data_IF_284986650157
#
_entry.id   IF_284986650157
#
_cell.length_a   1.000
_cell.length_b   1.000
_cell.length_c   1.000
_cell.angle_alpha   90.00
_cell.angle_beta   90.00
_cell.angle_gamma   90.00
#
_symmetry.space_group_name_H-M   'P 1'
#
loop_
_entity.id
_entity.type
_entity.pdbx_description
1 polymer ?
#
# COMPACT_ATOMS: atom_id res chain seq x y z
N UNK A 1 0.48 19.61 -21.18
CA UNK A 1 2.35 19.88 -22.33
C UNK A 1 3.52 20.31 -22.19
N UNK A 2 3.89 20.17 -22.38
CA UNK A 2 5.39 20.70 -22.13
C UNK A 2 5.24 22.44 -22.44
N UNK A 3 4.38 22.97 -23.04
CA UNK A 3 4.02 24.20 -23.40
C UNK A 3 3.28 24.90 -21.88
N UNK A 4 2.80 24.03 -21.41
CA UNK A 4 2.30 24.63 -19.87
C UNK A 4 3.18 24.17 -18.57
N UNK A 5 4.32 24.29 -18.76
CA UNK A 5 5.17 23.96 -17.90
C UNK A 5 6.05 25.15 -17.78
N UNK A 6 6.08 26.17 -17.32
CA UNK A 6 5.88 27.89 -17.45
C UNK A 6 6.12 27.87 -15.42
N UNK A 7 7.14 28.89 -15.90
CA UNK A 7 7.23 29.60 -14.05
C UNK A 7 7.42 28.47 -12.78
N UNK A 8 7.91 27.56 -13.32
CA UNK A 8 8.59 26.47 -12.65
C UNK A 8 9.28 26.93 -11.16
N UNK A 9 10.32 28.03 -11.24
CA UNK A 9 11.24 28.64 -10.63
C UNK A 9 10.29 29.09 -9.52
N UNK A 10 9.17 29.84 -9.33
CA UNK A 10 8.26 30.68 -9.05
C UNK A 10 7.57 29.52 -7.47
N UNK A 11 6.55 28.51 -8.54
CA UNK A 11 6.49 27.18 -7.86
C UNK A 11 7.21 26.09 -6.65
N UNK A 12 8.70 26.10 -7.35
CA UNK A 12 9.67 25.28 -6.45
C UNK A 12 9.89 26.54 -5.32
N UNK A 13 10.31 27.64 -5.31
CA UNK A 13 9.90 28.63 -3.83
C UNK A 13 8.71 28.11 -2.85
N UNK A 14 7.66 27.84 -2.97
CA UNK A 14 6.42 27.77 -2.80
C UNK A 14 6.29 26.42 -1.79
N UNK A 15 6.39 25.52 -2.86
CA UNK A 15 6.57 23.72 -2.02
C UNK A 15 7.27 23.43 -1.16
N UNK A 16 6.49 23.12 0.02
CA UNK A 16 6.67 22.39 1.46
C UNK A 16 6.04 20.90 1.49
N UNK A 17 6.25 20.12 1.40
CA UNK A 17 6.14 18.60 2.02
C UNK A 17 5.97 18.46 3.35
N UNK A 18 5.01 17.74 3.84
CA UNK A 18 4.75 17.26 5.18
C UNK A 18 5.15 16.23 5.62
N UNK A 19 5.41 15.79 6.12
CA UNK A 19 6.23 14.16 6.45
C UNK A 19 4.94 13.69 6.55
N UNK A 20 4.62 12.45 6.00
CA UNK A 20 3.93 11.65 6.59
C UNK A 20 4.34 10.71 7.14
N UNK A 21 3.26 9.10 8.03
CA UNK A 21 3.95 8.16 8.60
C UNK A 21 3.83 7.15 7.36
N UNK A 22 4.86 5.95 7.83
CA UNK A 22 4.59 4.71 6.83
C UNK A 22 3.57 4.03 7.11
N UNK A 23 2.80 3.83 6.38
CA UNK A 23 1.71 2.34 6.60
C UNK A 23 1.91 1.58 7.27
N UNK A 24 1.48 0.44 8.26
CA UNK A 24 1.80 -0.39 8.34
C UNK A 24 1.86 -1.68 7.16
N UNK A 25 2.92 -2.31 7.58
CA UNK A 25 2.81 -3.62 6.40
C UNK A 25 1.40 -4.38 6.04
N UNK A 26 0.07 -4.40 6.63
CA UNK A 26 -1.24 -4.81 6.26
C UNK A 26 -1.78 -3.75 5.62
N UNK A 27 -1.71 -2.50 5.62
CA UNK A 27 -2.15 -1.99 5.70
C UNK A 27 -1.66 -1.22 3.65
N UNK A 28 0.03 -1.31 3.29
CA UNK A 28 0.31 -1.05 2.60
C UNK A 28 -0.01 -2.55 1.51
N UNK A 29 -0.07 -3.49 2.38
CA UNK A 29 -0.34 -4.52 1.33
C UNK A 29 -1.64 -4.25 0.57
N UNK A 30 -2.71 -3.74 1.96
CA UNK A 30 -4.30 -3.77 0.96
C UNK A 30 -4.12 -2.41 0.09
N UNK A 31 -3.34 -1.42 -0.02
CA UNK A 31 -2.93 -0.28 -0.90
C UNK A 31 -2.60 -0.48 -2.32
N UNK A 32 -2.03 -1.86 -1.96
CA UNK A 32 -0.96 -2.17 -3.40
C UNK A 32 -1.59 -3.63 -3.84
N UNK A 33 -2.44 -4.41 -2.99
CA UNK A 33 -2.51 -5.99 -3.81
C UNK A 33 -4.17 -5.79 -4.22
N UNK A 34 -4.25 -6.43 -5.21
CA UNK A 34 -5.72 -6.81 -5.77
C UNK A 34 -6.20 -7.95 -4.83
N UNK A 35 -7.68 -8.12 -4.90
CA UNK A 35 -8.28 -9.02 -4.60
C UNK A 35 -8.32 -10.28 -4.85
N UNK A 36 -7.85 -10.81 -5.93
CA UNK A 36 -7.33 -12.03 -6.22
C UNK A 36 -5.95 -12.26 -5.24
N UNK A 37 -5.46 -11.81 -4.55
CA UNK A 37 -4.05 -11.53 -4.06
C UNK A 37 -4.21 -11.46 -2.49
N UNK A 38 -5.65 -11.41 -2.26
CA UNK A 38 -6.27 -11.48 -0.69
C UNK A 38 -5.63 -12.14 0.26
N UNK A 39 -5.69 -13.52 -0.16
CA UNK A 39 -4.59 -15.02 0.49
C UNK A 39 -3.26 -14.37 1.11
N UNK A 40 -2.92 -13.22 0.77
CA UNK A 40 -1.39 -13.31 0.67
C UNK A 40 -1.62 -12.08 2.41
N UNK A 41 -3.01 -11.36 3.14
CA UNK A 41 -3.05 -10.75 4.20
C UNK A 41 -4.08 -12.13 5.05
N UNK A 42 -3.60 -11.42 6.44
CA UNK A 42 -4.74 -12.31 7.64
C UNK A 42 -6.08 -12.47 6.95
N UNK A 43 -7.09 -13.23 7.66
CA UNK A 43 -8.70 -13.99 7.20
C UNK A 43 -8.69 -12.72 7.87
N UNK A 44 -8.64 -11.73 9.16
CA UNK A 44 -9.73 -10.62 9.03
C UNK A 44 -9.93 -9.62 8.37
N UNK A 45 -8.47 -9.16 7.38
CA UNK A 45 -8.42 -8.16 5.93
C UNK A 45 -8.88 -8.40 5.15
N UNK A 46 -9.21 -10.12 4.40
CA UNK A 46 -9.42 -10.47 3.21
C UNK A 46 -10.86 -9.80 2.88
N UNK A 47 -11.66 -9.61 3.87
CA UNK A 47 -13.19 -9.03 3.44
C UNK A 47 -13.05 -7.60 3.33
N UNK A 48 -11.96 -6.75 3.47
CA UNK A 48 -11.77 -5.39 3.00
C UNK A 48 -12.13 -5.36 1.29
N UNK A 49 -11.06 -6.32 0.98
CA UNK A 49 -11.31 -6.43 -0.69
C UNK A 49 -11.97 -6.92 -1.36
N UNK A 50 -12.44 -8.50 -0.98
CA UNK A 50 -14.11 -9.12 -1.31
C UNK A 50 -14.93 -8.95 -0.85
N UNK A 51 -15.50 -8.03 -0.22
CA UNK A 51 -16.59 -8.38 0.56
C UNK A 51 -17.57 -7.15 -0.33
N UNK A 52 -18.53 -7.36 -0.51
CA UNK A 52 -19.51 -6.36 -1.25
C UNK A 52 -20.27 -5.17 -0.42
N UNK A 53 -20.14 -5.69 0.78
CA UNK A 53 -19.94 -4.72 2.19
C UNK A 53 -18.98 -3.68 2.65
N UNK A 54 -17.85 -3.92 2.07
CA UNK A 54 -16.72 -3.43 2.44
C UNK A 54 -16.55 -2.16 2.46
N UNK A 55 -16.38 -1.20 3.18
CA UNK A 55 -16.59 0.52 3.60
C UNK A 55 -15.50 0.83 1.96
N UNK A 56 -14.55 0.44 1.66
CA UNK A 56 -13.45 0.44 1.12
C UNK A 56 -13.52 -0.59 -0.63
N UNK A 57 -14.80 -1.37 -0.51
CA UNK A 57 -14.85 -1.84 -2.29
C UNK A 57 -14.49 -0.74 -3.37
N UNK A 58 -14.72 0.36 -3.69
CA UNK A 58 -15.11 1.44 -4.50
C UNK A 58 -13.47 1.62 -4.76
N UNK A 59 -11.91 1.18 -3.81
CA UNK A 59 -11.05 0.82 -4.71
C UNK A 59 -10.30 -0.39 -4.79
N UNK A 60 -11.27 -1.24 -5.05
CA UNK A 60 -10.97 -2.56 -5.71
C UNK A 60 -12.23 -2.98 -7.04
N UNK A 61 -12.23 -2.24 -7.94
CA UNK A 61 -12.60 -2.79 -9.11
C UNK A 61 -12.14 -4.04 -9.42
N UNK A 62 -13.44 -4.70 -9.84
CA UNK A 62 -13.41 -6.31 -10.61
C UNK A 62 -12.49 -6.00 -12.03
N UNK A 63 -13.00 -5.20 -13.17
CA UNK A 63 -12.32 -4.93 -13.95
C UNK A 63 -11.95 -3.19 -14.14
N UNK A 64 -10.91 -2.81 -14.78
CA UNK A 64 -10.54 -1.78 -14.98
C UNK A 64 -9.85 -1.19 -16.45
N UNK A 65 -10.02 -0.17 -16.91
CA UNK A 65 -9.77 0.23 -17.87
C UNK A 65 -8.42 0.98 -18.54
N UNK A 66 -7.69 0.01 -19.21
CA UNK A 66 -6.42 0.60 -19.84
C UNK A 66 -6.05 1.32 -20.84
N UNK A 67 -6.13 2.86 -20.41
CA UNK A 67 -6.21 3.29 -21.35
C UNK A 67 -4.53 3.33 -22.19
N UNK A 68 -4.83 3.18 -23.71
CA UNK A 68 -3.19 2.70 -24.67
C UNK A 68 -2.70 3.91 -24.79
N UNK A 69 -2.93 4.69 -25.13
CA UNK A 69 -2.34 6.60 -25.60
C UNK A 69 -1.55 6.49 -26.99
N UNK A 70 -2.02 5.38 -28.03
CA UNK A 70 -0.92 5.18 -28.90
C UNK A 70 -0.26 4.21 -28.73
N UNK A 71 0.32 3.64 -27.52
CA UNK A 71 0.91 2.36 -27.63
C UNK A 71 0.68 0.77 -27.92
N UNK A 72 1.96 0.34 -28.20
CA UNK A 72 1.20 -1.13 -29.11
C UNK A 72 1.15 -1.88 -28.21
N UNK A 73 1.50 -2.09 -26.35
CA UNK A 73 1.61 -3.14 -25.58
C UNK A 73 0.92 -3.26 -24.57
N UNK A 74 -0.46 -3.69 -23.85
CA UNK A 74 -0.74 -3.04 -22.85
C UNK A 74 0.00 -2.87 -21.41
N UNK A 75 0.87 -3.29 -21.19
CA UNK A 75 2.33 -2.96 -19.79
C UNK A 75 2.33 -1.55 -20.45
N UNK A 76 2.41 -0.96 -21.72
CA UNK A 76 2.61 0.88 -21.78
C UNK A 76 1.44 1.30 -22.00
N UNK A 77 0.70 0.93 -21.27
CA UNK A 77 -0.96 1.56 -21.14
C UNK A 77 -0.91 1.77 -19.76
N UNK A 78 -1.80 3.00 -19.47
CA UNK A 78 -2.40 3.48 -18.33
C UNK A 78 -3.22 2.86 -17.56
N UNK A 79 -3.30 2.19 -16.69
CA UNK A 79 -4.42 1.38 -15.66
C UNK A 79 -4.77 2.46 -15.14
N UNK A 80 -6.33 2.94 -15.68
CA UNK A 80 -7.39 3.89 -15.04
C UNK A 80 -7.57 3.22 -13.50
N UNK A 81 -7.28 3.34 -12.46
CA UNK A 81 -7.72 3.04 -10.73
C UNK A 81 -8.22 3.92 -10.44
N UNK A 82 -8.79 3.80 -9.12
CA UNK A 82 -9.22 4.52 -8.42
C UNK A 82 -8.15 4.96 -7.27
N UNK A 83 -7.39 6.36 -7.23
CA UNK A 83 -6.78 6.61 -6.30
C UNK A 83 -7.29 6.00 -4.92
N UNK A 84 -6.64 5.09 -3.49
CA UNK A 84 -6.57 5.27 -2.32
C UNK A 84 -6.43 5.93 -1.46
N UNK A 85 -7.86 6.48 -1.02
CA UNK A 85 -7.49 7.76 0.46
C UNK A 85 -7.05 6.68 1.10
N UNK A 86 -6.16 7.35 2.11
CA UNK A 86 -5.15 6.20 2.99
C UNK A 86 -5.82 6.82 4.42
N UNK A 87 -6.51 8.09 4.43
CA UNK A 87 -7.43 7.76 5.74
C UNK A 87 -8.74 7.25 5.89
N UNK A 88 -9.33 7.07 4.47
CA UNK A 88 -10.47 6.41 4.60
C UNK A 88 -9.96 4.57 4.61
N UNK A 89 -8.98 3.84 4.13
CA UNK A 89 -8.20 2.82 3.82
C UNK A 89 -8.03 2.48 5.75
N UNK A 90 -7.39 3.52 6.08
CA UNK A 90 -7.00 2.97 7.88
C UNK A 90 -8.28 2.81 8.44
N UNK A 91 -9.04 4.07 8.36
CA UNK A 91 -9.94 4.01 8.90
C UNK A 91 -11.13 2.78 9.11
N UNK A 92 -10.64 2.31 7.96
CA UNK A 92 -11.94 0.61 7.36
C UNK A 92 -11.07 -0.16 8.44
N UNK A 93 -9.69 -0.78 8.51
CA UNK A 93 -9.50 -1.09 8.72
C UNK A 93 -9.29 -1.36 10.41
N UNK A 94 -8.99 0.10 11.31
CA UNK A 94 -9.44 -0.20 12.57
C UNK A 94 -10.63 0.06 12.81
N UNK A 95 -11.33 -0.15 12.50
CA UNK A 95 -12.92 -0.57 12.43
C UNK A 95 -13.30 -2.00 12.14
N UNK A 96 -12.83 -2.61 10.88
CA UNK A 96 -13.02 -3.94 11.04
C UNK A 96 -12.51 -5.00 11.13
N UNK A 97 -10.90 -4.90 11.72
CA UNK A 97 -9.64 -6.15 11.92
C UNK A 97 -9.28 -5.19 13.47
N UNK A 98 -9.88 -5.67 14.49
CA UNK A 98 -9.21 -5.23 15.65
C UNK A 98 -8.20 -6.31 16.13
N UNK A 99 -7.62 -5.82 16.75
CA UNK A 99 -6.08 -6.44 16.82
C UNK A 99 -5.79 -8.02 17.20
N UNK A 100 -6.87 -8.13 18.46
CA UNK A 100 -7.40 -9.09 19.28
C UNK A 100 -7.62 -10.27 17.97
N UNK A 101 -8.16 -9.41 16.99
CA UNK A 101 -8.52 -11.15 15.95
C UNK A 101 -7.19 -11.20 14.99
N UNK A 102 -5.90 -11.15 15.52
CA UNK A 102 -4.78 -11.17 14.17
C UNK A 102 -4.41 -12.22 15.87
N UNK A 103 -3.54 -13.22 15.07
CA UNK A 103 -2.24 -14.43 15.86
C UNK A 103 -1.78 -13.31 16.25
N UNK A 104 -0.99 -13.59 17.47
CA UNK A 104 0.80 -13.03 17.81
C UNK A 104 1.65 -12.78 16.61
N UNK A 105 1.75 -13.56 15.84
CA UNK A 105 2.95 -13.74 14.80
C UNK A 105 2.40 -12.80 13.88
N UNK A 106 1.34 -12.26 13.43
CA UNK A 106 0.44 -11.47 12.59
C UNK A 106 0.50 -9.89 13.55
N UNK A 107 0.21 -10.07 14.81
CA UNK A 107 0.56 -8.99 14.94
C UNK A 107 2.03 -8.07 15.79
N UNK A 108 3.32 -9.56 15.51
CA UNK A 108 4.83 -8.84 15.67
C UNK A 108 4.97 -8.14 14.22
N UNK A 109 4.86 -8.92 12.94
CA UNK A 109 4.85 -8.63 11.82
C UNK A 109 4.44 -7.33 11.34
N UNK A 110 3.08 -6.97 11.70
CA UNK A 110 2.39 -6.12 11.50
C UNK A 110 2.74 -4.44 12.24
N UNK A 111 4.37 -4.34 12.30
CA UNK A 111 4.68 -3.03 12.87
C UNK A 111 5.57 -2.49 12.31
N UNK A 112 5.75 -1.43 12.14
CA UNK A 112 7.43 -0.88 11.75
C UNK A 112 8.43 -1.40 12.65
N UNK A 113 9.24 -2.08 11.73
CA UNK A 113 10.48 -2.25 12.24
C UNK A 113 11.84 -1.40 12.31
N UNK A 114 12.56 -1.58 13.15
CA UNK A 114 13.88 -0.73 13.16
C UNK A 114 14.98 -2.42 13.51
N UNK A 115 15.36 -2.55 11.71
CA UNK A 115 16.20 -3.70 12.03
C UNK A 115 17.94 -3.26 11.44
N UNK A 116 18.11 -3.66 12.45
CA UNK A 116 19.71 -3.96 12.23
C UNK A 116 20.23 -5.73 12.68
N UNK A 117 20.66 -5.90 11.28
CA UNK A 117 21.51 -7.14 11.47
C UNK A 117 22.87 -7.45 11.61
N UNK A 118 23.68 -6.68 12.79
CA UNK A 118 25.00 -6.87 12.46
C UNK A 118 25.57 -8.53 12.47
N UNK A 119 26.36 -9.16 11.58
CA UNK A 119 26.79 -10.38 11.58
C UNK A 119 28.38 -10.30 11.95
N UNK A 120 28.71 -10.90 13.17
CA UNK A 120 30.16 -10.67 13.69
C UNK A 120 30.40 -12.26 13.67
N UNK A 121 31.95 -12.20 13.22
CA UNK A 121 32.04 -13.36 13.43
C UNK A 121 32.99 -13.47 14.94
N UNK A 122 32.87 -14.85 15.21
CA UNK A 122 33.47 -15.11 16.69
C UNK A 122 34.59 -16.47 16.66
N UNK A 123 35.76 -16.02 16.95
CA UNK A 123 37.26 -16.72 16.45
C UNK A 123 36.88 -18.03 17.61
N UNK A 124 36.03 -17.74 18.92
CA UNK A 124 36.27 -18.69 20.10
C UNK A 124 35.36 -19.75 19.94
N UNK A 125 33.61 -19.83 18.84
CA UNK A 125 33.25 -20.92 19.08
C UNK A 125 33.73 -22.12 18.35
N UNK A 126 34.86 -23.01 19.21
CA UNK A 126 35.45 -24.62 18.90
C UNK A 126 34.09 -25.18 18.94
N UNK A 127 34.59 -26.48 17.93
CA UNK A 127 33.22 -27.71 17.13
C UNK A 127 33.44 -28.23 18.79
#
# INVERSE_FOLDING_TARGET
MLSDIIEIDDLLSEIKFDMGEPLRPFEQLLGCMPPSSAYLLPKPYRKLMTSENSPIKHFYPKDFKVDMNGKRNPWEGVAVLPFIDIDDLVSAVKTAVPEEALTVEEQKRNRVGQIGLALTWDENEET
#
